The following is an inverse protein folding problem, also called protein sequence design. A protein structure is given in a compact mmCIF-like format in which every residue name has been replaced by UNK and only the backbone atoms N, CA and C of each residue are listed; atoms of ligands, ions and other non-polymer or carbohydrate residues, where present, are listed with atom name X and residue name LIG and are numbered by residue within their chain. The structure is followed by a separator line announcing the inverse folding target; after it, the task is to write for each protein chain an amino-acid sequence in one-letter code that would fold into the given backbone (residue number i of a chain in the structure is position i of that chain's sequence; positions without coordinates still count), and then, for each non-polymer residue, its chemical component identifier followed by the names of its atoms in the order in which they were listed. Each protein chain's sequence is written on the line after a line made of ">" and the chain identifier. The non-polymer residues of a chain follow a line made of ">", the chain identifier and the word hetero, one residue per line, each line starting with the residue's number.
data_IF_464441276275
#
_entry.id   IF_464441276275
#
_cell.length_a   1.000
_cell.length_b   1.000
_cell.length_c   1.000
_cell.angle_alpha   90.00
_cell.angle_beta   90.00
_cell.angle_gamma   90.00
#
_symmetry.space_group_name_H-M   'P 1'
#
loop_
_entity.id
_entity.type
_entity.pdbx_description
1 polymer ?
#
# COMPACT_ATOMS: atom_id res chain seq x y z
N UNK A 1 -130.71 -78.47 -49.83
CA UNK A 1 -129.37 -79.20 -49.77
C UNK A 1 -127.95 -79.00 -50.38
N UNK A 2 -128.18 -79.42 -51.87
CA UNK A 2 -127.02 -78.96 -52.94
C UNK A 2 -126.89 -76.80 -52.93
N UNK A 3 -127.79 -76.14 -53.01
CA UNK A 3 -127.79 -74.53 -52.57
C UNK A 3 -126.84 -74.34 -51.29
N UNK A 4 -127.29 -74.80 -50.54
CA UNK A 4 -126.54 -74.86 -48.95
C UNK A 4 -125.17 -74.91 -49.33
N UNK A 5 -124.87 -76.47 -49.72
CA UNK A 5 -123.55 -76.90 -50.06
C UNK A 5 -122.19 -75.88 -50.91
N UNK A 6 -122.76 -75.66 -51.73
CA UNK A 6 -122.64 -74.75 -52.89
C UNK A 6 -122.23 -73.28 -52.28
N UNK A 7 -122.96 -72.57 -51.27
CA UNK A 7 -122.44 -71.44 -50.60
C UNK A 7 -121.32 -71.55 -49.29
N UNK A 8 -121.94 -72.60 -48.98
CA UNK A 8 -120.18 -73.60 -47.88
C UNK A 8 -119.48 -73.63 -48.47
N UNK A 9 -118.78 -74.22 -49.82
CA UNK A 9 -117.88 -73.97 -50.41
C UNK A 9 -117.50 -72.73 -50.99
N UNK A 10 -118.13 -71.96 -51.51
CA UNK A 10 -118.24 -70.55 -51.98
C UNK A 10 -117.51 -70.18 -50.46
N UNK A 11 -118.12 -69.78 -49.03
CA UNK A 11 -117.78 -69.39 -48.13
C UNK A 11 -116.64 -70.00 -47.36
N UNK A 12 -116.17 -71.24 -47.72
CA UNK A 12 -115.23 -71.95 -47.53
C UNK A 12 -113.67 -71.73 -48.37
N UNK A 13 -113.87 -71.21 -49.69
CA UNK A 13 -112.78 -70.45 -50.71
C UNK A 13 -112.58 -69.21 -50.50
N UNK A 14 -113.52 -68.76 -50.15
CA UNK A 14 -113.70 -66.82 -49.66
C UNK A 14 -112.78 -67.04 -48.42
N UNK A 15 -113.07 -67.69 -47.27
CA UNK A 15 -112.56 -67.76 -46.30
C UNK A 15 -110.45 -68.15 -46.38
N UNK A 16 -110.67 -69.44 -47.33
CA UNK A 16 -109.58 -69.77 -47.95
C UNK A 16 -108.38 -68.86 -48.19
N UNK A 17 -109.13 -67.77 -49.07
CA UNK A 17 -108.20 -66.45 -49.62
C UNK A 17 -108.08 -65.59 -48.99
N UNK A 18 -109.02 -65.05 -47.70
CA UNK A 18 -109.29 -64.03 -47.01
C UNK A 18 -107.72 -64.65 -45.90
N UNK A 19 -107.82 -66.16 -45.62
CA UNK A 19 -106.74 -66.62 -44.64
C UNK A 19 -105.54 -66.24 -45.69
N UNK A 20 -105.44 -67.08 -46.77
CA UNK A 20 -104.19 -67.26 -47.45
C UNK A 20 -103.57 -65.03 -47.40
N UNK A 21 -104.43 -64.56 -48.07
CA UNK A 21 -103.72 -62.90 -48.04
C UNK A 21 -103.49 -62.36 -46.24
N UNK A 22 -104.10 -62.59 -45.64
CA UNK A 22 -104.14 -62.49 -44.43
C UNK A 22 -102.50 -62.87 -43.90
N UNK A 23 -102.20 -64.44 -44.31
CA UNK A 23 -101.11 -64.62 -44.19
C UNK A 23 -99.97 -64.28 -44.56
N UNK A 24 -99.96 -63.62 -46.05
CA UNK A 24 -99.35 -63.50 -47.02
C UNK A 24 -99.17 -61.55 -46.36
N UNK A 25 -100.09 -61.12 -45.44
CA UNK A 25 -100.14 -59.53 -45.37
C UNK A 25 -99.30 -60.14 -44.07
N UNK A 26 -99.17 -61.00 -43.08
CA UNK A 26 -98.40 -61.29 -41.88
C UNK A 26 -96.81 -61.30 -42.40
N UNK A 27 -96.80 -62.30 -43.62
CA UNK A 27 -95.05 -62.64 -43.56
C UNK A 27 -94.48 -61.35 -44.48
N UNK A 28 -95.19 -59.87 -45.14
CA UNK A 28 -94.91 -58.87 -45.55
C UNK A 28 -94.83 -57.90 -44.06
N UNK A 29 -95.83 -58.14 -43.33
CA UNK A 29 -95.06 -57.42 -42.18
C UNK A 29 -94.08 -57.84 -40.97
N UNK A 30 -94.06 -58.81 -41.27
CA UNK A 30 -92.82 -59.56 -39.99
C UNK A 30 -91.40 -59.19 -40.67
N UNK A 31 -91.79 -59.44 -41.98
CA UNK A 31 -90.24 -59.02 -43.20
C UNK A 31 -90.05 -56.92 -43.15
N UNK A 32 -90.89 -56.64 -43.04
CA UNK A 32 -91.03 -55.15 -42.76
C UNK A 32 -90.39 -54.65 -41.25
N UNK A 33 -90.89 -55.34 -40.32
CA UNK A 33 -90.45 -55.13 -39.14
C UNK A 33 -89.31 -55.41 -38.62
N UNK A 34 -88.65 -56.71 -39.27
CA UNK A 34 -87.20 -57.47 -39.68
C UNK A 34 -86.61 -56.13 -39.82
N UNK A 35 -86.81 -55.91 -41.18
CA UNK A 35 -85.43 -54.89 -41.72
C UNK A 35 -85.61 -53.49 -41.22
N UNK A 36 -86.96 -52.78 -40.14
CA UNK A 36 -86.96 -51.77 -40.01
C UNK A 36 -86.06 -51.73 -38.51
N UNK A 37 -85.86 -53.37 -37.66
CA UNK A 37 -84.89 -53.36 -36.77
C UNK A 37 -83.86 -53.47 -37.03
N UNK A 38 -83.29 -54.41 -38.48
CA UNK A 38 -81.82 -54.26 -38.75
C UNK A 38 -81.15 -52.39 -39.02
N UNK A 39 -82.56 -51.82 -39.96
CA UNK A 39 -82.17 -50.52 -39.73
C UNK A 39 -81.69 -49.49 -38.70
N UNK A 40 -82.50 -50.16 -37.44
CA UNK A 40 -82.12 -49.18 -36.47
C UNK A 40 -80.91 -49.37 -35.70
N UNK A 41 -80.61 -50.94 -35.89
CA UNK A 41 -79.09 -51.68 -35.28
C UNK A 41 -78.27 -50.86 -35.87
N UNK A 42 -78.68 -50.46 -37.62
CA UNK A 42 -76.94 -49.68 -38.13
C UNK A 42 -76.78 -48.44 -38.32
N UNK A 43 -78.29 -47.55 -37.71
CA UNK A 43 -78.61 -46.63 -37.48
C UNK A 43 -77.84 -46.40 -35.86
N UNK A 44 -77.96 -47.13 -34.66
CA UNK A 44 -77.18 -47.28 -33.44
C UNK A 44 -75.77 -47.39 -33.74
N UNK A 45 -75.05 -48.10 -34.33
CA UNK A 45 -74.01 -48.06 -35.05
C UNK A 45 -73.22 -47.35 -35.71
N UNK A 46 -73.52 -46.82 -36.07
CA UNK A 46 -73.66 -45.31 -37.25
C UNK A 46 -73.51 -43.90 -36.24
N UNK A 47 -74.61 -44.08 -35.25
CA UNK A 47 -74.18 -42.85 -35.00
C UNK A 47 -73.27 -43.16 -33.51
N UNK A 48 -73.03 -44.45 -32.81
CA UNK A 48 -71.96 -44.45 -32.32
C UNK A 48 -70.41 -44.24 -33.30
N UNK A 49 -70.17 -44.94 -34.23
CA UNK A 49 -68.87 -44.73 -35.04
C UNK A 49 -68.44 -43.06 -35.42
N UNK A 50 -69.79 -42.28 -35.42
CA UNK A 50 -69.94 -40.99 -35.52
C UNK A 50 -69.33 -40.12 -34.10
N UNK A 51 -70.07 -40.18 -33.06
CA UNK A 51 -69.25 -40.49 -31.51
C UNK A 51 -68.06 -40.78 -31.15
N UNK A 52 -67.13 -41.74 -31.63
CA UNK A 52 -66.03 -42.27 -31.66
C UNK A 52 -65.17 -41.69 -32.37
N UNK A 53 -65.24 -41.41 -33.51
CA UNK A 53 -64.35 -40.37 -34.33
C UNK A 53 -64.49 -39.00 -34.18
N UNK A 54 -65.78 -38.13 -33.45
CA UNK A 54 -65.88 -36.86 -33.33
C UNK A 54 -65.19 -37.27 -31.67
N UNK A 55 -65.11 -38.17 -31.14
CA UNK A 55 -63.51 -37.91 -30.00
C UNK A 55 -62.57 -38.01 -30.23
N UNK A 56 -62.13 -38.52 -31.37
CA UNK A 56 -60.84 -39.01 -31.84
C UNK A 56 -60.20 -37.50 -32.08
N UNK A 57 -61.18 -37.24 -32.81
CA UNK A 57 -60.72 -36.13 -33.85
C UNK A 57 -60.35 -34.35 -32.39
N UNK A 58 -61.11 -34.78 -31.76
CA UNK A 58 -61.42 -33.74 -30.68
C UNK A 58 -59.72 -33.82 -29.54
N UNK A 59 -59.47 -34.63 -29.72
CA UNK A 59 -59.09 -35.28 -29.23
C UNK A 59 -57.23 -35.28 -29.43
N UNK A 60 -57.04 -35.45 -30.79
CA UNK A 60 -56.24 -35.25 -31.61
C UNK A 60 -56.02 -33.88 -31.95
N UNK A 61 -56.92 -32.53 -32.11
CA UNK A 61 -57.03 -31.39 -32.17
C UNK A 61 -55.98 -31.29 -31.18
N UNK A 62 -57.01 -30.88 -29.71
CA UNK A 62 -56.44 -31.00 -27.94
C UNK A 62 -54.53 -31.37 -28.15
N UNK A 63 -54.38 -32.05 -28.27
CA UNK A 63 -52.86 -32.95 -28.59
C UNK A 63 -52.26 -32.37 -29.29
N UNK A 64 -52.67 -31.51 -30.79
CA UNK A 64 -51.96 -31.06 -31.39
C UNK A 64 -51.79 -29.58 -31.05
N UNK A 65 -52.72 -28.79 -30.44
CA UNK A 65 -52.86 -27.60 -29.65
C UNK A 65 -51.87 -27.68 -28.93
N UNK A 66 -51.92 -28.13 -27.87
CA UNK A 66 -50.95 -28.83 -26.63
C UNK A 66 -49.27 -28.39 -27.50
N UNK A 67 -49.14 -29.32 -28.42
CA UNK A 67 -48.36 -29.70 -28.85
C UNK A 67 -47.29 -28.69 -29.40
N UNK A 68 -47.83 -27.94 -30.26
CA UNK A 68 -47.54 -26.64 -30.63
C UNK A 68 -47.31 -25.49 -29.52
N UNK A 69 -48.01 -25.30 -28.50
CA UNK A 69 -47.78 -24.29 -27.52
C UNK A 69 -46.69 -24.99 -27.07
N UNK A 70 -46.26 -26.29 -26.45
CA UNK A 70 -44.76 -26.59 -26.21
C UNK A 70 -43.85 -26.53 -26.72
N UNK A 71 -43.88 -26.31 -28.34
CA UNK A 71 -42.38 -26.12 -29.33
C UNK A 71 -42.68 -24.63 -29.37
N UNK A 72 -43.38 -23.57 -29.40
CA UNK A 72 -43.38 -22.06 -29.77
C UNK A 72 -42.60 -21.96 -27.94
N UNK A 73 -42.72 -22.18 -26.94
CA UNK A 73 -42.23 -22.13 -25.56
C UNK A 73 -41.15 -22.68 -25.22
N UNK A 74 -40.82 -23.79 -26.11
CA UNK A 74 -39.15 -24.04 -26.15
C UNK A 74 -38.09 -23.38 -26.85
N UNK A 75 -38.92 -23.07 -28.46
CA UNK A 75 -37.98 -21.95 -28.99
C UNK A 75 -38.25 -20.66 -28.42
N UNK A 76 -38.83 -20.11 -27.79
CA UNK A 76 -38.73 -18.72 -27.18
C UNK A 76 -37.96 -18.69 -25.87
N UNK A 77 -37.73 -20.15 -25.18
CA UNK A 77 -36.62 -20.12 -24.13
C UNK A 77 -35.37 -20.46 -24.85
N UNK A 78 -35.26 -20.93 -25.79
CA UNK A 78 -33.55 -20.96 -26.76
C UNK A 78 -33.36 -19.73 -27.09
N UNK A 79 -34.64 -18.68 -27.85
CA UNK A 79 -34.20 -17.97 -28.35
C UNK A 79 -33.57 -16.57 -27.14
N UNK A 80 -34.74 -16.48 -26.30
CA UNK A 80 -34.15 -15.87 -24.80
C UNK A 80 -32.39 -15.95 -24.27
N UNK A 81 -32.51 -17.79 -24.14
CA UNK A 81 -31.03 -18.03 -23.89
C UNK A 81 -29.95 -17.61 -24.51
N UNK A 82 -30.68 -17.74 -26.23
CA UNK A 82 -29.30 -17.38 -26.93
C UNK A 82 -28.58 -15.53 -26.78
N UNK A 83 -29.56 -14.78 -26.67
CA UNK A 83 -29.96 -13.37 -26.51
C UNK A 83 -29.50 -13.18 -25.34
N UNK A 84 -29.86 -13.36 -24.32
CA UNK A 84 -28.93 -13.45 -22.92
C UNK A 84 -27.20 -13.88 -23.18
N UNK A 85 -26.59 -14.61 -23.91
CA UNK A 85 -25.75 -15.30 -23.70
C UNK A 85 -24.77 -13.57 -24.98
N UNK A 86 -25.60 -13.89 -25.52
CA UNK A 86 -25.09 -12.46 -26.60
C UNK A 86 -24.59 -10.85 -25.78
N UNK A 87 -25.94 -10.87 -25.34
CA UNK A 87 -25.87 -9.59 -24.43
C UNK A 87 -24.67 -9.64 -23.31
N UNK A 88 -24.46 -10.70 -22.53
CA UNK A 88 -23.38 -11.00 -21.93
C UNK A 88 -21.66 -11.05 -22.51
N UNK A 89 -21.67 -11.42 -23.72
CA UNK A 89 -20.64 -11.39 -24.60
C UNK A 89 -20.54 -10.04 -24.86
N UNK A 90 -21.34 -8.93 -25.11
CA UNK A 90 -20.84 -7.65 -25.25
C UNK A 90 -20.87 -6.60 -24.35
N UNK A 91 -20.76 -7.18 -22.89
CA UNK A 91 -20.60 -6.65 -21.65
C UNK A 91 -19.23 -7.02 -21.76
N UNK A 92 -18.54 -8.26 -21.85
CA UNK A 92 -17.61 -9.23 -21.69
C UNK A 92 -16.39 -8.32 -22.50
N UNK A 93 -16.62 -8.14 -23.54
CA UNK A 93 -16.05 -7.50 -25.04
C UNK A 93 -15.74 -6.09 -24.26
N UNK A 94 -16.92 -5.32 -23.96
CA UNK A 94 -17.11 -4.21 -23.39
C UNK A 94 -15.99 -3.94 -22.21
N UNK A 95 -15.72 -4.94 -20.98
CA UNK A 95 -14.86 -4.44 -20.22
C UNK A 95 -13.43 -4.81 -20.65
N UNK A 96 -13.30 -6.22 -21.58
CA UNK A 96 -11.70 -6.19 -22.01
C UNK A 96 -11.19 -5.02 -22.90
N UNK A 97 -12.49 -4.33 -23.79
CA UNK A 97 -11.69 -3.61 -24.36
C UNK A 97 -11.52 -1.91 -23.64
N UNK A 98 -12.31 -1.69 -22.40
CA UNK A 98 -11.54 -0.48 -21.25
C UNK A 98 -10.60 -0.94 -20.69
N UNK A 99 -10.55 -2.52 -20.50
CA UNK A 99 -9.03 -2.53 -19.47
C UNK A 99 -7.97 -2.84 -20.54
N UNK A 100 -8.17 -3.13 -21.74
CA UNK A 100 -6.89 -2.54 -23.10
C UNK A 100 -6.57 -1.53 -23.04
N UNK A 101 -7.95 -0.02 -23.08
CA UNK A 101 -7.76 0.98 -23.04
C UNK A 101 -6.73 1.58 -21.72
N UNK A 102 -7.25 0.82 -20.99
CA UNK A 102 -6.16 1.52 -19.66
C UNK A 102 -4.90 1.17 -20.03
N UNK A 103 -4.37 -0.21 -20.02
CA UNK A 103 -3.62 -1.00 -20.13
C UNK A 103 -2.11 -0.58 -21.18
N UNK A 104 -2.85 0.40 -22.30
CA UNK A 104 -2.21 1.10 -23.34
C UNK A 104 -1.99 2.84 -22.80
N UNK A 105 -3.13 3.09 -22.24
CA UNK A 105 -2.93 4.56 -21.51
C UNK A 105 -1.82 4.79 -20.31
N UNK A 106 -1.87 4.17 -19.71
CA UNK A 106 -0.83 4.01 -18.03
C UNK A 106 0.96 3.75 -18.55
N UNK A 107 1.17 2.91 -19.83
CA UNK A 107 2.19 3.02 -20.03
C UNK A 107 2.71 3.95 -20.83
N UNK A 108 1.49 4.73 -21.36
CA UNK A 108 1.85 5.98 -22.44
C UNK A 108 1.94 7.15 -21.57
N UNK A 109 1.53 6.87 -20.43
CA UNK A 109 2.07 8.16 -19.91
C UNK A 109 3.21 8.33 -18.94
N UNK A 110 2.98 6.95 -18.74
CA UNK A 110 4.77 6.99 -18.03
C UNK A 110 5.71 6.91 -18.71
N UNK A 111 5.81 6.74 -19.67
CA UNK A 111 6.79 7.14 -21.00
C UNK A 111 6.55 8.57 -21.06
N UNK A 112 5.56 9.04 -21.21
CA UNK A 112 5.67 11.07 -21.33
C UNK A 112 6.04 11.68 -20.04
N UNK A 113 5.67 10.85 -18.65
CA UNK A 113 6.54 11.45 -17.64
C UNK A 113 8.35 11.00 -17.57
N UNK A 114 8.24 9.76 -18.01
CA UNK A 114 10.19 9.64 -18.33
C UNK A 114 10.86 10.68 -18.88
N UNK A 115 10.11 10.82 -20.24
CA UNK A 115 10.88 11.86 -21.42
C UNK A 115 10.77 13.64 -20.85
N UNK A 116 9.39 13.81 -20.31
CA UNK A 116 9.52 15.26 -19.65
C UNK A 116 10.83 15.37 -18.52
N UNK A 117 10.75 14.20 -17.62
CA UNK A 117 12.22 13.54 -16.68
C UNK A 117 13.14 14.04 -17.08
N UNK A 118 13.74 13.15 -18.68
CA UNK A 118 14.62 13.15 -19.52
C UNK A 118 15.14 14.14 -19.73
N UNK A 119 14.55 14.76 -20.16
CA UNK A 119 14.64 16.44 -21.25
C UNK A 119 15.12 17.53 -19.93
N UNK A 120 14.52 17.62 -18.81
CA UNK A 120 14.85 17.93 -17.41
C UNK A 120 16.26 18.04 -17.50
N UNK A 121 16.74 16.54 -17.14
CA UNK A 121 17.85 16.19 -16.76
C UNK A 121 19.11 16.61 -17.68
N UNK A 122 18.84 16.56 -18.91
CA UNK A 122 19.74 16.58 -20.33
C UNK A 122 19.68 18.56 -20.30
N UNK A 123 18.59 18.64 -19.89
CA UNK A 123 18.78 20.62 -19.61
C UNK A 123 19.92 21.27 -18.87
N UNK A 124 20.14 20.59 -17.80
CA UNK A 124 20.45 20.36 -16.51
C UNK A 124 22.19 20.58 -16.44
N UNK A 125 22.00 19.16 -17.17
CA UNK A 125 23.62 18.64 -17.80
C UNK A 125 24.10 19.70 -19.00
N UNK A 126 23.60 20.48 -19.81
CA UNK A 126 23.99 21.48 -20.44
C UNK A 126 24.27 22.66 -19.34
N UNK A 127 23.62 22.97 -18.92
CA UNK A 127 23.93 23.87 -17.74
C UNK A 127 24.83 23.71 -17.11
N UNK A 128 25.25 22.62 -16.81
CA UNK A 128 26.40 22.45 -15.69
C UNK A 128 27.59 22.52 -16.89
N UNK A 129 27.89 22.07 -17.41
CA UNK A 129 28.83 21.84 -18.68
C UNK A 129 28.88 23.37 -19.07
N UNK A 130 28.06 24.27 -19.26
CA UNK A 130 28.42 25.79 -19.27
C UNK A 130 28.82 26.81 -18.58
N UNK A 131 28.26 26.14 -17.57
CA UNK A 131 28.92 26.79 -15.72
C UNK A 131 30.76 25.98 -15.95
N UNK A 132 30.87 25.05 -15.90
CA UNK A 132 32.49 24.30 -16.03
C UNK A 132 33.01 25.39 -17.51
N UNK A 133 32.78 25.35 -19.03
CA UNK A 133 33.40 26.02 -19.63
C UNK A 133 33.84 27.64 -18.54
N UNK A 134 32.34 28.12 -18.54
CA UNK A 134 32.72 29.93 -17.82
C UNK A 134 33.34 29.62 -16.40
N UNK A 135 33.57 28.35 -15.82
CA UNK A 135 34.50 28.45 -14.57
C UNK A 135 36.24 28.07 -15.00
N UNK A 136 36.24 27.32 -15.94
CA UNK A 136 37.51 27.36 -17.01
C UNK A 136 38.01 28.34 -17.32
N UNK A 137 37.58 29.14 -18.00
CA UNK A 137 37.83 30.61 -18.37
C UNK A 137 38.09 31.64 -17.22
N UNK A 138 37.40 31.69 -16.23
CA UNK A 138 38.02 32.27 -14.93
C UNK A 138 38.92 31.85 -14.26
N UNK A 139 39.71 30.27 -14.13
CA UNK A 139 40.66 30.42 -13.65
C UNK A 139 41.96 30.81 -14.78
N UNK A 140 41.30 30.87 -16.23
CA UNK A 140 42.35 30.99 -16.89
C UNK A 140 42.44 32.55 -16.97
N UNK A 141 41.99 33.40 -16.35
CA UNK A 141 42.04 35.10 -16.41
C UNK A 141 42.44 34.95 -15.37
N UNK A 142 42.15 34.64 -14.18
CA UNK A 142 43.06 34.50 -12.54
C UNK A 142 44.36 34.23 -12.48
N UNK A 143 44.52 32.76 -13.10
CA UNK A 143 45.99 32.90 -13.15
C UNK A 143 46.99 33.53 -14.14
N UNK A 144 46.26 34.12 -15.07
CA UNK A 144 46.86 35.32 -15.87
C UNK A 144 47.44 36.47 -15.01
N UNK A 145 46.42 36.62 -14.60
CA UNK A 145 46.07 37.81 -13.37
C UNK A 145 47.08 37.78 -12.54
N UNK A 146 47.41 36.49 -11.83
CA UNK A 146 48.48 36.48 -11.14
C UNK A 146 49.98 36.32 -12.21
N UNK A 147 50.42 35.94 -13.22
CA UNK A 147 51.37 35.63 -13.67
C UNK A 147 52.22 37.87 -13.75
N UNK A 148 50.89 37.75 -14.06
CA UNK A 148 51.06 39.86 -14.61
C UNK A 148 51.09 40.36 -12.99
N UNK A 149 50.60 40.22 -11.89
CA UNK A 149 51.48 40.85 -10.69
C UNK A 149 52.97 39.95 -10.34
N UNK A 150 53.10 38.65 -10.70
CA UNK A 150 54.68 38.16 -10.15
C UNK A 150 55.39 39.10 -11.15
N UNK A 151 55.52 38.94 -12.33
CA UNK A 151 55.85 39.70 -13.89
C UNK A 151 56.04 41.44 -13.48
N UNK A 152 55.23 41.93 -12.77
CA UNK A 152 55.09 43.19 -12.17
C UNK A 152 56.12 43.72 -10.85
N UNK A 153 55.83 42.90 -9.46
CA UNK A 153 56.59 42.73 -8.57
C UNK A 153 58.33 42.55 -9.22
N UNK A 154 58.23 41.21 -10.22
CA UNK A 154 60.07 41.15 -10.34
C UNK A 154 60.40 42.37 -10.99
N UNK A 155 59.48 43.21 -11.83
CA UNK A 155 59.86 44.19 -12.54
C UNK A 155 60.29 45.43 -11.73
N UNK A 156 59.56 45.79 -10.62
CA UNK A 156 59.66 46.85 -9.80
C UNK A 156 60.83 46.70 -8.47
N UNK A 157 61.09 45.05 -8.64
CA UNK A 157 62.65 44.94 -7.78
C UNK A 157 63.55 45.36 -8.48
N UNK A 158 63.80 44.92 -9.82
CA UNK A 158 64.82 45.43 -10.77
C UNK A 158 64.50 46.53 -10.94
N UNK A 159 63.65 47.28 -11.39
CA UNK A 159 63.76 48.90 -11.38
C UNK A 159 63.93 49.82 -10.32
N UNK A 160 64.21 49.30 -9.00
CA UNK A 160 64.52 49.62 -7.63
C UNK A 160 65.88 49.25 -7.43
N UNK A 161 66.39 48.26 -8.07
CA UNK A 161 68.10 47.40 -8.00
C UNK A 161 68.86 48.41 -9.06
N UNK A 162 68.17 48.98 -10.41
CA UNK A 162 68.54 49.62 -11.60
C UNK A 162 68.58 50.75 -11.07
N UNK A 163 67.55 51.58 -10.48
CA UNK A 163 67.62 53.22 -9.19
C UNK A 163 68.64 53.00 -8.52
N UNK A 164 69.34 52.29 -7.72
CA UNK A 164 70.55 52.55 -7.03
C UNK A 164 71.97 52.62 -8.49
N UNK A 165 71.90 53.92 -8.08
CA UNK A 165 73.40 54.47 -8.79
C UNK A 165 74.43 53.59 -8.24
N UNK A 166 75.47 53.34 -8.83
CA UNK A 166 76.76 52.66 -8.25
C UNK A 166 77.70 53.48 -8.30
N UNK A 167 77.49 54.88 -7.33
CA UNK A 167 78.83 55.48 -6.60
C UNK A 167 78.23 56.41 -5.43
N UNK A 168 79.38 56.02 -4.86
CA UNK A 168 80.00 56.88 -3.52
C UNK A 168 79.92 58.40 -3.36
N UNK A 169 79.20 58.60 -2.05
CA UNK A 169 79.58 60.05 -1.85
C UNK A 169 78.11 60.74 -1.19
N UNK A 170 77.03 60.10 -0.19
CA UNK A 170 76.56 61.40 1.05
C UNK A 170 76.14 60.20 2.12
N UNK A 171 76.36 60.52 3.42
CA UNK A 171 75.60 60.35 4.21
C UNK A 171 74.16 60.81 4.59
N UNK A 172 73.05 59.96 4.83
CA UNK A 172 71.93 60.56 5.46
C UNK A 172 70.61 60.38 4.54
N UNK A 173 70.36 59.73 3.55
CA UNK A 173 69.37 59.42 2.64
C UNK A 173 68.83 57.53 2.67
N UNK A 174 69.76 57.29 3.37
CA UNK A 174 69.56 55.40 3.17
C UNK A 174 68.31 55.09 4.35
N UNK A 175 67.79 55.92 5.11
CA UNK A 175 66.62 54.94 6.22
C UNK A 175 65.40 54.96 5.54
N UNK A 176 65.34 56.00 4.26
CA UNK A 176 63.93 56.48 3.54
C UNK A 176 64.12 55.36 2.10
N UNK A 177 64.79 55.14 1.55
CA UNK A 177 64.78 54.75 0.55
C UNK A 177 64.79 52.65 1.30
N UNK A 178 65.03 52.56 2.52
CA UNK A 178 65.12 50.95 2.81
C UNK A 178 63.38 51.01 3.46
N UNK A 179 63.04 51.91 3.89
CA UNK A 179 61.37 51.80 4.21
C UNK A 179 60.54 51.85 2.94
N UNK A 180 60.90 52.25 1.68
CA UNK A 180 60.03 52.33 0.91
C UNK A 180 59.78 51.07 -0.19
N UNK A 181 61.12 50.42 -0.06
CA UNK A 181 61.18 49.03 -0.05
C UNK A 181 60.55 48.16 0.86
N UNK A 182 60.89 48.47 1.82
CA UNK A 182 59.87 47.54 2.77
C UNK A 182 58.42 47.47 2.84
N UNK A 183 57.47 49.01 2.85
CA UNK A 183 56.72 49.47 2.53
C UNK A 183 56.25 48.42 0.94
N UNK A 184 56.87 48.51 -0.13
CA UNK A 184 56.24 47.75 -0.99
C UNK A 184 56.25 46.24 -0.82
N UNK A 185 57.45 45.66 -0.02
CA UNK A 185 57.36 44.65 -0.20
C UNK A 185 56.32 43.83 1.04
N UNK A 186 56.13 44.93 1.71
CA UNK A 186 54.95 44.77 2.72
C UNK A 186 53.38 44.57 2.06
N UNK A 187 53.16 45.26 1.47
CA UNK A 187 52.22 45.46 0.12
C UNK A 187 52.00 43.72 -0.78
N UNK A 188 53.15 43.95 -1.08
CA UNK A 188 53.45 42.34 -1.85
C UNK A 188 52.78 41.14 -1.04
N UNK A 189 53.29 41.37 -0.23
CA UNK A 189 52.87 40.13 0.87
C UNK A 189 51.53 39.94 1.49
N UNK A 190 51.23 41.54 1.80
CA UNK A 190 49.41 41.32 2.03
C UNK A 190 48.99 40.76 0.91
N UNK A 191 48.89 41.68 0.02
CA UNK A 191 48.47 41.24 -1.56
C UNK A 191 48.44 39.52 -1.27
N UNK A 192 49.12 38.69 -1.59
CA UNK A 192 49.45 37.07 -1.64
C UNK A 192 48.81 36.75 -0.67
N UNK A 193 48.65 37.39 0.24
CA UNK A 193 48.01 36.61 1.55
C UNK A 193 46.65 36.86 1.78
N UNK A 194 46.57 37.92 1.23
CA UNK A 194 44.34 38.32 0.91
C UNK A 194 44.23 37.12 -0.34
N UNK A 195 45.03 36.90 -1.31
CA UNK A 195 44.71 36.47 -2.70
C UNK A 195 44.68 34.63 -2.26
N UNK A 196 45.59 34.44 -1.61
CA UNK A 196 45.35 32.71 -0.54
C UNK A 196 44.18 32.69 -0.51
N UNK A 197 44.09 33.95 1.04
CA UNK A 197 42.66 33.69 1.95
C UNK A 197 41.39 33.37 1.21
N UNK A 198 41.21 34.62 -0.22
CA UNK A 198 39.87 34.21 -1.12
C UNK A 198 40.07 33.14 -2.17
N UNK A 199 41.12 32.28 -2.21
CA UNK A 199 41.54 30.77 -2.87
C UNK A 199 40.99 30.13 -1.79
N UNK A 200 41.58 29.58 -0.78
CA UNK A 200 41.28 29.32 0.27
C UNK A 200 39.56 29.57 1.08
N UNK A 201 38.72 30.56 0.58
CA UNK A 201 37.46 30.43 1.24
C UNK A 201 36.56 30.06 0.06
N UNK A 202 36.98 30.20 -1.21
CA UNK A 202 36.58 29.82 -2.37
C UNK A 202 36.57 28.15 -2.71
N UNK A 203 37.78 27.53 -2.30
CA UNK A 203 37.79 25.90 -2.05
C UNK A 203 36.83 24.79 -0.94
N UNK A 204 36.72 25.81 0.49
CA UNK A 204 36.11 25.65 1.74
C UNK A 204 34.30 25.81 0.96
N UNK A 205 33.78 26.84 0.26
CA UNK A 205 33.03 26.96 -0.39
C UNK A 205 32.33 25.78 -0.82
N UNK A 206 33.51 25.87 -2.01
CA UNK A 206 32.94 24.56 -3.53
C UNK A 206 32.90 23.34 -2.55
N UNK A 207 34.02 22.47 -1.42
CA UNK A 207 33.98 21.25 -0.56
C UNK A 207 32.66 21.10 0.31
N UNK A 208 32.05 22.84 0.15
CA UNK A 208 30.84 22.41 1.45
C UNK A 208 29.37 22.39 0.29
N UNK A 209 29.59 22.68 -0.93
CA UNK A 209 28.46 22.77 -1.97
C UNK A 209 28.61 21.05 -1.91
N UNK A 210 29.48 20.48 -2.54
CA UNK A 210 29.64 19.21 -2.98
C UNK A 210 29.09 18.09 -1.47
N UNK A 211 29.64 18.39 -0.66
CA UNK A 211 29.32 18.04 0.44
C UNK A 211 27.74 18.02 0.80
N UNK A 212 27.12 19.23 0.11
CA UNK A 212 25.34 19.50 0.42
C UNK A 212 24.90 18.63 -0.50
N UNK A 213 25.56 18.51 -1.91
CA UNK A 213 25.04 17.90 -3.40
C UNK A 213 25.39 16.14 -2.70
N UNK A 214 26.19 15.79 -2.01
CA UNK A 214 26.39 14.25 -2.02
C UNK A 214 25.14 14.14 -0.44
N UNK A 215 25.09 14.80 -0.07
CA UNK A 215 24.09 14.39 0.98
C UNK A 215 22.44 14.28 0.22
N UNK A 216 22.50 14.76 -0.71
CA UNK A 216 20.93 15.13 -1.10
C UNK A 216 20.65 14.11 -2.01
N UNK A 217 22.28 13.23 -2.67
CA UNK A 217 22.37 12.35 -4.06
C UNK A 217 21.95 10.92 -2.49
N UNK A 218 22.48 10.87 -1.65
CA UNK A 218 22.34 10.26 -0.70
C UNK A 218 20.97 9.74 -0.56
N UNK A 219 20.35 11.03 -0.05
CA UNK A 219 18.85 10.99 0.25
C UNK A 219 17.73 10.36 -0.77
N UNK A 220 18.25 10.77 -2.45
CA UNK A 220 17.55 10.43 -3.45
C UNK A 220 17.97 8.54 -3.47
N UNK A 221 19.46 8.53 -3.37
CA UNK A 221 19.40 7.15 -3.29
C UNK A 221 18.84 6.18 -2.43
N UNK A 222 18.40 6.85 -0.81
CA UNK A 222 17.43 5.85 0.14
C UNK A 222 16.45 5.85 0.15
N UNK A 223 15.62 7.00 -1.13
CA UNK A 223 14.28 7.04 -1.62
C UNK A 223 13.91 6.11 -2.94
N UNK A 224 15.08 5.74 -3.51
CA UNK A 224 15.01 4.65 -4.70
C UNK A 224 15.14 3.62 -4.09
N UNK A 225 16.21 3.27 -3.22
CA UNK A 225 16.29 1.63 -2.56
C UNK A 225 14.56 1.31 -1.98
N UNK A 226 14.01 2.36 -1.21
CA UNK A 226 12.60 2.20 -0.78
C UNK A 226 12.04 1.85 -1.86
N UNK A 227 11.81 2.38 -3.03
CA UNK A 227 11.06 1.99 -4.10
C UNK A 227 11.43 0.92 -4.57
N UNK A 228 12.66 0.43 -4.73
CA UNK A 228 13.18 -0.62 -5.43
C UNK A 228 12.97 -2.00 -3.94
N UNK A 229 12.35 -2.09 -3.41
CA UNK A 229 12.53 -2.73 -2.12
C UNK A 229 11.22 -3.16 -1.75
N UNK A 230 10.09 -2.39 -2.21
CA UNK A 230 8.61 -2.21 -2.66
C UNK A 230 8.54 -3.00 -3.66
N UNK A 231 9.36 -3.01 -4.74
CA UNK A 231 8.60 -3.37 -6.05
C UNK A 231 9.26 -4.75 -6.20
N UNK A 232 10.54 -5.57 -5.54
CA UNK A 232 10.38 -6.46 -5.40
C UNK A 232 10.05 -7.61 -4.49
N UNK A 233 9.47 -6.80 -3.36
CA UNK A 233 8.51 -7.45 -2.43
C UNK A 233 6.88 -7.81 -3.51
N UNK A 234 6.88 -6.77 -3.93
CA UNK A 234 5.36 -6.88 -5.36
C UNK A 234 5.97 -7.97 -5.82
N UNK A 235 6.43 -7.70 -6.29
CA UNK A 235 7.15 -9.10 -7.70
C UNK A 235 7.50 -10.55 -6.36
N UNK A 236 7.68 -10.81 -5.91
CA UNK A 236 7.72 -11.83 -4.82
C UNK A 236 6.19 -12.17 -4.23
N UNK A 237 5.56 -11.01 -3.94
CA UNK A 237 4.07 -11.84 -3.75
C UNK A 237 2.91 -12.06 -4.90
N UNK A 238 3.40 -11.62 -6.45
CA UNK A 238 2.46 -12.12 -7.52
C UNK A 238 3.42 -13.13 -7.89
N UNK A 239 4.37 -13.43 -7.96
CA UNK A 239 4.98 -14.04 -8.65
C UNK A 239 5.35 -15.98 -8.47
N UNK A 240 4.75 -16.45 -9.25
CA UNK A 240 5.24 -18.39 -8.91
C UNK A 240 6.66 -18.07 -8.90
N UNK A 241 7.08 -19.29 -7.91
CA UNK A 241 8.37 -19.46 -7.68
C UNK A 241 9.56 -19.14 -8.76
N UNK A 242 8.89 -19.25 -9.77
CA UNK A 242 10.49 -18.64 -10.86
C UNK A 242 10.86 -17.44 -11.67
N UNK A 243 10.19 -16.24 -11.30
CA UNK A 243 10.27 -14.99 -11.46
C UNK A 243 11.56 -14.15 -10.73
N UNK A 244 12.72 -14.32 -11.12
CA UNK A 244 13.42 -13.49 -10.67
C UNK A 244 13.19 -11.81 -10.06
N UNK A 245 13.67 -11.81 -8.90
CA UNK A 245 13.25 -9.97 -7.70
C UNK A 245 14.44 -9.45 -8.38
N UNK A 246 15.93 -9.90 -9.31
CA UNK A 246 16.80 -9.35 -9.09
C UNK A 246 17.45 -9.45 -7.61
N UNK A 247 18.55 -8.13 -7.65
CA UNK A 247 19.68 -8.56 -6.87
C UNK A 247 19.07 -7.90 -5.37
N UNK A 248 19.83 -8.13 -4.61
CA UNK A 248 19.64 -7.88 -2.62
C UNK A 248 19.86 -6.32 -2.58
N UNK A 249 18.73 -5.36 -1.92
CA UNK A 249 19.21 -3.98 -1.62
C UNK A 249 20.70 -4.17 -1.12
N UNK A 250 21.20 -5.23 -0.55
CA UNK A 250 22.26 -4.69 0.47
C UNK A 250 23.63 -4.14 -0.94
N UNK A 251 23.38 -4.53 -1.87
CA UNK A 251 24.41 -4.52 -3.26
C UNK A 251 24.36 -3.16 -3.60
N UNK A 252 23.57 -2.14 -2.97
CA UNK A 252 23.18 -1.12 -3.54
C UNK A 252 23.34 0.10 -2.49
N UNK A 253 24.10 -0.15 -1.00
CA UNK A 253 23.90 0.01 0.12
C UNK A 253 25.45 1.29 -0.03
N UNK A 254 25.34 2.45 0.25
CA UNK A 254 26.49 3.26 0.14
C UNK A 254 27.27 2.74 1.71
N UNK A 255 28.21 2.58 1.33
CA UNK A 255 29.33 2.18 2.49
C UNK A 255 29.83 3.52 3.20
N UNK A 256 29.88 4.90 2.34
CA UNK A 256 31.12 6.26 2.87
C UNK A 256 30.05 6.24 4.17
N UNK A 257 31.19 6.08 5.11
CA UNK A 257 30.35 6.84 6.42
C UNK A 257 30.26 8.05 6.90
N UNK A 258 31.20 8.97 6.23
CA UNK A 258 30.59 10.74 5.57
C UNK A 258 28.99 10.32 5.59
N UNK A 259 28.45 10.08 4.98
CA UNK A 259 27.37 10.07 4.49
C UNK A 259 25.98 9.52 4.62
N UNK A 260 26.61 8.25 5.53
CA UNK A 260 25.16 8.00 6.30
C UNK A 260 25.17 8.09 7.55
N UNK A 261 23.55 8.01 8.19
CA UNK A 261 24.04 8.59 9.82
C UNK A 261 24.00 7.67 10.39
N UNK A 262 24.06 7.44 11.72
CA UNK A 262 24.51 6.05 12.80
C UNK A 262 23.35 4.86 12.70
N UNK A 263 22.10 5.37 12.41
CA UNK A 263 21.14 4.30 12.10
C UNK A 263 21.13 3.79 10.55
N UNK A 264 21.81 4.06 9.70
CA UNK A 264 22.01 3.94 8.59
C UNK A 264 22.84 3.15 8.26
N UNK A 265 23.80 3.12 9.11
CA UNK A 265 25.25 2.34 9.25
C UNK A 265 24.70 0.93 9.86
N UNK A 266 23.82 1.24 11.17
CA UNK A 266 23.39 0.00 12.07
C UNK A 266 22.20 -0.68 11.18
N UNK A 267 21.40 0.04 10.59
CA UNK A 267 20.20 -1.25 9.62
C UNK A 267 21.39 -1.57 8.48
N UNK A 268 22.31 -1.39 7.77
CA UNK A 268 23.73 -2.23 7.40
C UNK A 268 23.92 -3.14 7.67
N UNK A 269 24.46 -2.77 8.60
CA UNK A 269 24.73 -4.27 9.73
C UNK A 269 24.15 -5.02 9.60
N UNK A 270 22.85 -4.51 10.38
CA UNK A 270 21.72 -5.61 10.45
C UNK A 270 21.26 -6.45 9.50
N UNK A 271 21.30 -6.29 7.91
CA UNK A 271 20.99 -6.25 6.68
C UNK A 271 22.21 -7.45 5.94
N UNK A 272 23.40 -7.07 6.26
CA UNK A 272 24.33 -7.66 6.24
C UNK A 272 24.14 -9.41 7.31
N UNK A 273 23.55 -8.51 8.34
CA UNK A 273 23.88 -10.39 9.39
C UNK A 273 22.93 -10.96 8.96
N UNK A 274 21.58 -10.47 8.60
CA UNK A 274 20.31 -11.24 8.12
C UNK A 274 20.60 -11.78 6.99
N UNK A 275 21.38 -11.42 5.82
CA UNK A 275 21.71 -12.36 4.80
C UNK A 275 22.70 -13.48 4.74
N UNK A 276 23.54 -13.16 6.08
CA UNK A 276 24.95 -14.15 6.60
C UNK A 276 23.66 -15.39 7.34
N UNK A 277 22.46 -15.35 8.44
CA UNK A 277 21.93 -15.86 8.53
C UNK A 277 21.02 -16.80 7.46
N UNK A 278 20.48 -15.90 7.06
CA UNK A 278 19.94 -16.42 5.69
C UNK A 278 20.43 -17.77 4.52
N UNK A 279 21.59 -17.71 4.87
CA UNK A 279 22.74 -18.45 3.63
C UNK A 279 23.09 -19.39 4.79
N UNK A 280 23.31 -19.55 6.38
CA UNK A 280 23.26 -20.23 7.11
C UNK A 280 22.02 -21.37 6.86
N UNK A 281 20.80 -20.85 6.98
CA UNK A 281 19.75 -21.55 7.55
C UNK A 281 19.63 -22.30 6.40
N UNK A 282 19.49 -21.73 4.68
CA UNK A 282 19.38 -22.40 3.60
C UNK A 282 20.70 -23.36 3.95
N UNK A 283 21.73 -23.10 4.02
CA UNK A 283 22.82 -24.47 4.21
C UNK A 283 22.53 -25.43 4.73
N UNK A 284 21.90 -25.23 6.30
CA UNK A 284 21.71 -26.28 7.49
C UNK A 284 20.32 -26.80 7.18
N UNK A 285 19.20 -25.99 6.14
CA UNK A 285 18.31 -27.22 5.52
C UNK A 285 18.59 -27.63 4.17
N UNK A 286 20.17 -27.86 3.53
CA UNK A 286 20.56 -28.58 2.31
C UNK A 286 21.27 -29.52 3.01
N UNK A 287 21.76 -29.55 4.39
CA UNK A 287 22.30 -30.51 5.56
C UNK A 287 21.11 -31.19 5.50
N UNK A 288 20.33 -31.04 6.40
CA UNK A 288 19.04 -31.57 6.55
C UNK A 288 18.30 -32.70 5.55
N UNK A 289 18.28 -31.92 4.15
CA UNK A 289 17.69 -33.06 3.16
C UNK A 289 18.50 -34.09 2.86
N UNK A 290 20.12 -33.49 2.83
CA UNK A 290 21.12 -34.75 3.10
C UNK A 290 20.94 -36.01 3.80
N UNK A 291 21.36 -35.72 4.78
CA UNK A 291 20.77 -36.53 6.40
C UNK A 291 19.48 -37.00 6.38
N UNK A 292 18.29 -37.01 5.46
CA UNK A 292 17.70 -37.25 5.52
C UNK A 292 17.39 -38.65 4.42
N UNK A 293 18.19 -38.62 3.72
CA UNK A 293 18.54 -39.97 2.79
C UNK A 293 19.63 -40.57 3.27
N UNK A 294 20.19 -40.80 4.25
CA UNK A 294 21.25 -41.87 4.82
C UNK A 294 20.23 -41.56 6.44
N UNK A 295 19.58 -42.46 6.24
CA UNK A 295 18.82 -43.79 7.45
C UNK A 295 19.26 -42.92 8.72
N UNK A 296 17.95 -42.89 9.15
CA UNK A 296 17.63 -42.94 11.16
C UNK A 296 16.45 -42.12 11.55
N UNK A 297 15.27 -42.60 11.42
CA UNK A 297 14.02 -41.88 11.51
C UNK A 297 13.90 -42.13 13.24
N UNK A 298 14.68 -42.89 14.49
CA UNK A 298 14.46 -43.25 15.33
C UNK A 298 15.05 -42.70 16.71
N UNK A 299 16.01 -41.87 16.15
CA UNK A 299 16.79 -41.17 17.37
C UNK A 299 16.78 -40.15 17.87
N UNK A 300 15.62 -39.29 16.53
CA UNK A 300 15.89 -37.39 16.57
C UNK A 300 14.53 -37.99 17.12
N UNK A 301 13.63 -38.53 17.79
CA UNK A 301 12.09 -38.18 18.29
C UNK A 301 12.62 -37.81 19.88
N UNK A 302 13.24 -38.60 20.32
CA UNK A 302 14.03 -37.68 22.23
C UNK A 302 14.78 -37.39 21.78
N UNK A 303 15.46 -36.99 21.47
CA UNK A 303 16.64 -35.59 21.59
C UNK A 303 15.54 -34.46 20.56
N UNK A 304 14.70 -34.07 20.00
CA UNK A 304 13.82 -33.01 19.97
C UNK A 304 12.66 -32.76 21.74
N UNK A 305 12.28 -34.21 21.87
CA UNK A 305 11.29 -33.36 22.83
C UNK A 305 12.23 -32.82 24.39
N UNK A 306 13.47 -33.52 24.63
CA UNK A 306 14.32 -33.42 25.62
C UNK A 306 14.84 -31.87 25.47
N UNK A 307 15.13 -31.85 23.75
CA UNK A 307 15.23 -30.32 23.44
C UNK A 307 14.50 -29.03 23.68
N UNK A 308 13.28 -29.73 23.37
CA UNK A 308 11.85 -28.85 23.61
C UNK A 308 11.58 -28.79 25.08
N UNK A 309 11.95 -29.30 25.61
CA UNK A 309 11.24 -29.65 27.52
C UNK A 309 12.48 -28.59 27.69
N UNK A 310 14.17 -28.48 27.14
CA UNK A 310 15.05 -27.53 28.19
C UNK A 310 15.04 -26.22 27.36
N UNK A 311 14.48 -25.79 26.07
CA UNK A 311 13.78 -24.47 25.68
C UNK A 311 12.58 -24.23 26.37
N UNK A 312 11.48 -25.23 26.71
CA UNK A 312 10.74 -24.47 28.18
C UNK A 312 10.89 -24.19 29.32
N UNK A 313 11.87 -25.04 29.75
CA UNK A 313 12.63 -24.58 30.92
C UNK A 313 12.97 -23.45 31.02
N UNK A 314 14.44 -23.14 30.09
CA UNK A 314 14.92 -21.65 29.84
C UNK A 314 14.16 -20.53 29.76
N UNK A 315 12.93 -20.82 28.74
CA UNK A 315 11.88 -20.00 28.63
C UNK A 315 11.31 -19.51 30.39
N UNK A 316 10.85 -20.57 31.02
CA UNK A 316 10.32 -20.58 32.29
C UNK A 316 11.53 -19.80 33.45
N UNK A 317 12.38 -19.90 33.35
CA UNK A 317 13.86 -19.64 33.97
C UNK A 317 13.83 -18.07 33.55
N UNK A 318 14.15 -17.66 32.53
CA UNK A 318 13.89 -16.29 32.08
C UNK A 318 12.47 -15.40 32.02
N UNK A 319 12.05 -16.08 31.86
CA UNK A 319 10.30 -15.23 32.44
C UNK A 319 10.60 -14.82 34.03
N UNK A 320 10.63 -16.05 34.98
CA UNK A 320 10.48 -16.16 36.35
C UNK A 320 11.75 -14.52 36.59
N UNK A 321 13.20 -15.29 35.95
CA UNK A 321 13.70 -13.97 36.43
C UNK A 321 13.69 -12.57 36.14
N UNK A 322 13.55 -12.59 34.70
CA UNK A 322 12.82 -11.19 34.62
C UNK A 322 12.25 -10.64 35.41
N UNK A 323 11.18 -10.89 35.65
CA UNK A 323 9.94 -11.17 36.34
C UNK A 323 10.48 -10.36 38.26
N UNK A 324 11.26 -11.20 38.22
CA UNK A 324 12.16 -10.88 39.73
C UNK A 324 12.63 -9.88 39.65
N UNK A 325 13.51 -9.58 38.61
CA UNK A 325 14.41 -8.46 38.46
C UNK A 325 13.32 -7.05 38.10
N UNK A 326 12.58 -7.24 37.49
CA UNK A 326 11.75 -6.50 37.41
C UNK A 326 10.67 -5.89 39.10
N UNK A 327 10.17 -6.77 39.43
CA UNK A 327 9.67 -6.68 40.88
C UNK A 327 10.74 -5.91 41.73
N UNK A 328 12.38 -6.43 41.72
CA UNK A 328 13.24 -6.05 42.52
C UNK A 328 13.55 -3.89 41.91
N UNK A 329 13.22 -3.85 40.69
CA UNK A 329 13.71 -3.03 40.46
C UNK A 329 12.34 -1.76 40.69
N UNK A 330 11.25 -2.29 40.54
CA UNK A 330 9.95 -1.70 41.12
C UNK A 330 9.50 -1.48 42.71
N UNK A 331 10.29 -2.38 43.56
CA UNK A 331 10.78 -2.13 45.09
C UNK A 331 11.75 -1.07 45.04
N UNK A 332 12.35 -1.11 44.68
CA UNK A 332 13.75 -0.21 44.81
C UNK A 332 12.93 1.68 44.31
N UNK A 333 12.72 1.59 43.36
CA UNK A 333 11.40 2.42 42.50
C UNK A 333 11.03 3.28 43.58
N UNK A 334 10.06 2.46 44.18
CA UNK A 334 9.00 3.09 45.07
C UNK A 334 9.90 3.24 46.38
N UNK A 335 10.78 3.05 47.26
CA UNK A 335 11.62 3.43 48.02
C UNK A 335 12.28 4.01 47.96
N UNK A 336 12.52 4.82 46.59
CA UNK A 336 13.48 5.70 45.99
C UNK A 336 12.23 6.64 46.25
N UNK A 337 11.30 6.97 45.60
CA UNK A 337 10.08 7.60 45.64
C UNK A 337 9.54 7.92 47.00
N UNK A 338 9.23 7.20 48.15
CA UNK A 338 8.77 7.51 49.16
C UNK A 338 9.83 8.37 50.14
N UNK A 339 11.17 8.10 49.85
CA UNK A 339 12.36 8.69 50.85
C UNK A 339 11.86 10.16 49.73
N UNK A 340 12.16 10.03 48.35
CA UNK A 340 11.93 11.60 47.71
C UNK A 340 10.83 12.42 47.97
N UNK A 341 9.67 11.52 48.39
CA UNK A 341 8.47 13.04 48.75
C UNK A 341 8.49 12.79 50.35
N UNK A 342 9.51 12.01 51.39
CA UNK A 342 9.60 12.44 52.56
C UNK A 342 10.87 14.25 52.68
N UNK A 343 11.54 13.76 51.84
CA UNK A 343 12.50 14.86 51.59
C UNK A 343 11.73 16.30 51.21
N UNK A 344 10.84 16.19 50.13
CA UNK A 344 9.49 17.47 49.79
C UNK A 344 9.02 17.47 51.11
N UNK A 345 8.43 16.91 51.96
CA UNK A 345 7.57 17.29 53.26
C UNK A 345 8.55 18.10 54.19
N UNK A 346 10.02 17.38 53.99
CA UNK A 346 10.89 17.91 55.00
C UNK A 346 11.44 19.49 55.07
N UNK A 347 11.79 19.89 53.36
CA UNK A 347 12.00 20.91 52.70
C UNK A 347 10.96 22.32 52.86
N UNK A 348 9.23 21.77 52.99
CA UNK A 348 8.14 22.27 53.11
C UNK A 348 8.66 23.18 54.48
N UNK A 349 8.26 21.77 55.31
CA UNK A 349 7.88 21.88 56.72
C UNK A 349 9.04 23.28 56.69
N UNK A 350 10.49 23.23 56.68
CA UNK A 350 11.64 23.94 56.78
C UNK A 350 11.17 25.61 56.29
N UNK A 351 10.61 25.37 55.12
CA UNK A 351 10.36 26.49 54.19
C UNK A 351 9.40 27.20 55.13
N UNK A 352 8.30 26.66 55.49
CA UNK A 352 7.36 27.07 56.56
C UNK A 352 7.72 27.59 57.70
N UNK A 353 8.31 26.63 58.78
CA UNK A 353 8.98 27.03 59.42
C UNK A 353 10.04 28.42 59.64
N UNK A 354 10.91 28.68 58.62
CA UNK A 354 11.37 29.93 58.30
C UNK A 354 10.78 31.01 57.87
N UNK A 355 9.74 30.66 57.25
CA UNK A 355 8.78 31.86 56.69
C UNK A 355 7.95 32.33 57.70
N UNK A 356 7.44 31.47 58.54
CA UNK A 356 7.04 32.17 59.81
C UNK A 356 7.74 32.83 60.91
N UNK A 357 9.28 32.51 60.64
CA UNK A 357 9.98 33.34 61.59
C UNK A 357 10.54 34.38 61.03
N UNK A 358 10.74 34.23 59.41
CA UNK A 358 11.06 35.69 59.22
C UNK A 358 9.83 36.60 58.86
N UNK A 359 8.44 36.11 59.07
CA UNK A 359 7.18 36.45 59.30
C UNK A 359 7.61 37.74 60.51
N UNK A 360 7.62 36.83 61.50
CA UNK A 360 7.46 37.16 63.27
C UNK A 360 9.02 38.37 63.24
N UNK A 361 10.26 37.96 62.66
CA UNK A 361 11.12 39.31 62.82
C UNK A 361 10.81 40.27 61.76
N UNK A 362 10.35 40.26 60.61
CA UNK A 362 9.56 41.45 59.88
C UNK A 362 9.02 42.29 60.60
N UNK A 363 8.13 41.79 61.55
CA UNK A 363 7.20 42.53 62.12
C UNK A 363 8.00 42.89 63.53
N UNK A 364 8.36 41.81 63.73
CA UNK A 364 9.33 42.54 65.62
C UNK A 364 10.40 43.68 65.29
N UNK A 365 11.14 43.83 63.68
CA UNK A 365 11.13 45.09 63.04
C UNK A 365 10.86 46.29 63.08
N UNK A 366 9.67 45.79 62.38
CA UNK A 366 9.01 46.53 62.12
C UNK A 366 8.02 47.30 63.77
N UNK A 367 8.19 46.72 64.46
CA UNK A 367 7.64 47.34 65.83
C UNK A 367 8.90 47.99 66.42
N UNK A 368 10.45 47.55 66.48
CA UNK A 368 11.35 48.56 66.77
C UNK A 368 11.57 49.09 65.94
N UNK A 369 11.49 49.56 64.76
CA UNK A 369 11.75 51.01 63.55
C UNK A 369 10.60 51.91 63.84
N UNK A 370 9.41 51.78 65.37
CA UNK A 370 8.99 52.34 65.72
C UNK A 370 7.29 52.80 65.04
N UNK A 371 6.31 52.45 65.30
CA UNK A 371 4.91 51.84 64.18
C UNK A 371 4.55 53.09 63.60
N UNK A 372 3.81 53.23 62.30
CA UNK A 372 2.82 53.43 61.81
C UNK A 372 2.15 52.60 61.36
N UNK A 373 0.86 52.59 61.51
CA UNK A 373 -0.49 51.16 60.67
C UNK A 373 -0.99 52.38 59.69
N UNK A 374 -1.86 51.19 58.57
CA UNK A 374 -1.31 51.04 57.47
C UNK A 374 -2.24 52.11 56.29
N UNK A 375 -1.41 52.85 55.67
CA UNK A 375 -1.93 53.43 54.41
C UNK A 375 -2.41 52.70 53.42
N UNK A 376 -3.49 52.49 53.28
CA UNK A 376 -4.20 52.25 51.94
C UNK A 376 -3.62 53.32 50.79
N UNK A 377 -3.29 52.68 49.66
CA UNK A 377 -3.44 53.30 48.13
C UNK A 377 -3.93 52.09 47.39
N UNK A 378 -5.31 52.36 47.42
CA UNK A 378 -6.14 51.77 46.18
C UNK A 378 -6.02 52.35 45.07
N UNK A 379 -5.60 51.89 43.66
CA UNK A 379 -6.09 51.61 42.09
C UNK A 379 -5.53 50.56 41.34
N UNK A 380 -6.70 50.04 40.43
CA UNK A 380 -6.31 49.41 39.40
C UNK A 380 -6.83 47.99 39.55
N UNK A 381 -8.33 47.43 39.23
CA UNK A 381 -8.54 45.88 39.27
C UNK A 381 -8.01 45.22 37.68
N UNK A 382 -8.15 44.33 37.61
CA UNK A 382 -8.10 42.92 36.35
C UNK A 382 -7.89 41.45 37.23
N UNK A 383 -8.94 40.93 36.50
CA UNK A 383 -8.78 39.21 36.74
C UNK A 383 -7.34 38.82 36.48
N UNK A 384 -6.85 37.45 37.02
CA UNK A 384 -7.88 36.31 36.69
C UNK A 384 -6.52 35.16 37.78
N UNK A 385 -7.56 34.30 37.35
CA UNK A 385 -7.29 32.63 37.95
C UNK A 385 -6.83 32.44 39.51
N UNK A 386 -8.05 31.79 40.44
CA UNK A 386 -7.88 30.82 41.08
C UNK A 386 -7.17 29.11 40.51
N UNK A 387 -6.18 28.98 40.54
CA UNK A 387 -5.54 27.73 40.61
C UNK A 387 -6.03 26.71 41.21
N UNK A 388 -6.53 25.92 40.49
CA UNK A 388 -7.53 24.73 40.75
C UNK A 388 -6.66 23.62 41.01
N UNK A 389 -6.66 23.14 42.53
CA UNK A 389 -6.17 22.15 42.85
C UNK A 389 -6.39 20.80 42.00
N UNK A 390 -5.19 20.39 41.55
CA UNK A 390 -4.88 19.09 40.56
C UNK A 390 -4.96 17.89 41.77
N UNK A 391 -6.29 17.77 41.74
CA UNK A 391 -5.87 15.73 42.07
C UNK A 391 -5.61 15.00 40.88
N UNK A 392 -4.13 14.75 41.22
CA UNK A 392 -3.96 13.48 40.44
C UNK A 392 -4.48 11.79 40.71
N UNK A 393 -5.78 11.69 39.96
CA UNK A 393 -6.20 10.89 40.33
C UNK A 393 -5.10 9.40 40.05
N UNK A 394 -5.43 8.60 40.64
CA UNK A 394 -4.50 7.20 40.38
C UNK A 394 -5.40 6.47 39.14
N UNK A 395 -4.25 6.22 37.82
CA UNK A 395 -5.05 5.13 37.05
C UNK A 395 -3.80 3.97 37.34
N UNK A 396 -4.93 2.95 37.96
CA UNK A 396 -5.03 1.62 38.10
C UNK A 396 -5.13 1.34 36.54
N UNK A 397 -3.70 0.92 36.07
CA UNK A 397 -4.10 -0.20 35.12
C UNK A 397 -2.61 -0.82 34.72
N UNK A 398 -3.11 -2.28 34.65
CA UNK A 398 -1.89 -3.51 34.40
C UNK A 398 -1.44 -3.34 35.70
#
# INVERSE_FOLDING_TARGET
>A
ILALENRVLELELRSEKVSGERDALRDQLDTLESSRKELADEYIILKSNYLALGKELDQELLGNQVHIKEEIENLKQTYDSQQQKLEEKVIEMGKELQEAKRAVHDPQQKLAEQSAVLLASQSQLQEVEAENSRLQLRLKELSEEYRCRLTQYIRDVAEYMDTKPSTQTRPSKAPAEHADMKRFVDSMLKDIRASYKAREEQLAGAARSYKKRMKSLAKKHESLLIAYSVQREKIRSLGSSEMDSGPAELHFAITDPELLTHTTQELNRLRENKAKLEMQLHELQKKRLKETSGFQLSSEQKRDEEGWAEVRKQLQEFTHTTQEDLEKERSQLLTRAIVAEEQVLELQDYIEKHLARYRQEVLRVRKLAGGEEPRTRSAGAADAHTLPRSRRAISREL
#
